data_IF_484244242394
#
_entry.id   IF_484244242394
#
_cell.length_a   1.000
_cell.length_b   1.000
_cell.length_c   1.000
_cell.angle_alpha   90.00
_cell.angle_beta   90.00
_cell.angle_gamma   90.00
#
_symmetry.space_group_name_H-M   'P 1'
#
loop_
_entity.id
_entity.type
_entity.pdbx_description
1 polymer ?
#
# COMPACT_ATOMS: atom_id res chain seq x y z
N UNK A 1 22.06 6.67 47.95
CA UNK A 1 20.95 7.51 47.15
C UNK A 1 21.17 7.52 45.97
N UNK A 2 22.06 8.51 44.91
CA UNK A 2 22.18 8.69 43.83
C UNK A 2 22.51 7.46 43.20
N UNK A 3 22.84 6.49 43.31
CA UNK A 3 23.21 5.05 42.53
C UNK A 3 22.10 4.44 42.24
N UNK A 4 21.02 4.31 42.94
CA UNK A 4 19.58 4.20 43.07
C UNK A 4 18.78 4.80 42.15
N UNK A 5 18.54 6.44 42.01
CA UNK A 5 18.31 7.12 41.08
C UNK A 5 19.14 6.87 39.95
N UNK A 6 20.21 6.82 39.84
CA UNK A 6 20.67 6.41 38.09
C UNK A 6 20.14 4.66 37.64
N UNK A 7 19.80 3.76 38.83
CA UNK A 7 19.64 2.69 38.45
C UNK A 7 18.19 2.62 37.77
N UNK A 8 17.26 3.83 38.64
CA UNK A 8 16.09 3.99 38.05
C UNK A 8 15.78 4.32 36.42
N UNK A 9 16.16 5.64 36.24
CA UNK A 9 16.64 6.18 34.86
C UNK A 9 17.09 5.36 34.24
N UNK A 10 17.85 4.48 34.29
CA UNK A 10 18.24 3.57 33.25
C UNK A 10 17.26 2.76 33.04
N UNK A 11 16.46 2.14 33.84
CA UNK A 11 15.41 1.19 33.95
C UNK A 11 14.06 1.99 32.91
N UNK A 12 14.16 3.10 33.39
CA UNK A 12 12.90 4.03 32.88
C UNK A 12 13.10 4.36 31.59
N UNK A 13 14.09 4.10 30.42
CA UNK A 13 15.14 4.38 30.06
C UNK A 13 15.24 5.93 29.38
N UNK A 14 15.70 6.82 30.76
CA UNK A 14 15.57 7.91 30.79
C UNK A 14 17.09 8.35 31.00
N UNK A 15 17.34 7.95 29.83
CA UNK A 15 19.54 7.58 29.49
C UNK A 15 19.62 9.04 29.79
N UNK A 16 19.51 10.06 29.26
CA UNK A 16 19.99 11.81 29.57
C UNK A 16 19.60 12.30 31.26
N UNK A 17 19.01 11.91 31.72
CA UNK A 17 19.02 11.97 33.12
C UNK A 17 20.04 11.60 33.69
N UNK A 18 19.96 9.64 33.71
CA UNK A 18 21.11 9.02 33.88
C UNK A 18 22.39 9.58 33.91
N UNK A 19 22.94 10.05 32.67
CA UNK A 19 24.13 10.16 32.32
C UNK A 19 24.22 12.13 33.00
N UNK A 20 23.67 12.33 33.66
CA UNK A 20 23.35 13.78 34.17
C UNK A 20 24.38 13.47 35.61
N UNK A 21 23.17 12.45 36.69
CA UNK A 21 23.78 11.59 37.72
C UNK A 21 25.50 11.02 37.38
N UNK A 22 25.26 10.46 36.69
CA UNK A 22 26.80 9.79 36.23
C UNK A 22 27.69 10.57 36.24
N UNK A 23 27.40 12.24 35.83
CA UNK A 23 28.79 12.90 35.71
C UNK A 23 28.80 13.76 36.68
N UNK A 24 27.66 13.74 37.99
CA UNK A 24 27.84 14.09 39.02
C UNK A 24 28.62 13.53 39.96
N UNK A 25 28.32 12.33 39.96
CA UNK A 25 28.84 10.88 40.56
C UNK A 25 30.20 11.13 40.48
N UNK A 26 30.89 10.78 39.13
CA UNK A 26 32.35 11.27 38.93
C UNK A 26 33.12 12.37 39.52
N UNK A 27 32.89 13.53 39.08
CA UNK A 27 33.30 14.95 39.34
C UNK A 27 32.87 15.67 41.08
N UNK A 28 31.97 15.59 41.26
CA UNK A 28 31.03 15.85 43.11
C UNK A 28 31.96 14.71 43.66
N UNK A 29 31.91 13.74 43.81
CA UNK A 29 31.96 12.48 44.54
C UNK A 29 33.08 11.81 44.50
N UNK A 30 33.81 11.75 43.14
CA UNK A 30 34.95 11.22 43.32
C UNK A 30 34.98 9.90 42.58
N UNK A 31 33.53 8.84 42.32
CA UNK A 31 33.64 7.67 42.14
C UNK A 31 33.57 7.45 40.74
N UNK A 32 34.78 7.90 40.05
CA UNK A 32 34.99 7.76 38.58
C UNK A 32 34.87 6.13 38.22
N UNK A 33 35.28 5.21 38.43
CA UNK A 33 35.15 3.56 38.41
C UNK A 33 33.74 2.86 38.30
N UNK A 34 33.28 3.53 39.39
CA UNK A 34 31.68 3.28 39.55
C UNK A 34 30.63 4.08 38.51
N UNK A 35 31.37 5.47 37.98
CA UNK A 35 30.68 6.22 37.20
C UNK A 35 30.79 6.01 35.83
N UNK A 36 32.29 4.99 35.55
CA UNK A 36 32.27 4.36 34.02
C UNK A 36 31.86 3.16 33.97
N UNK A 37 30.91 2.02 34.83
CA UNK A 37 30.54 1.15 35.13
C UNK A 37 28.98 1.19 34.84
N UNK A 38 28.73 2.55 35.04
CA UNK A 38 27.45 2.75 34.63
C UNK A 38 27.30 3.53 33.55
N UNK A 39 27.48 4.26 32.67
CA UNK A 39 28.18 3.98 31.27
C UNK A 39 28.26 3.20 30.48
N UNK A 40 28.73 2.22 30.74
CA UNK A 40 28.63 1.08 29.98
C UNK A 40 27.35 0.77 29.89
N UNK A 41 27.00 0.48 31.13
CA UNK A 41 25.03 -0.22 31.34
C UNK A 41 24.50 0.85 30.61
N UNK A 42 24.65 2.23 30.41
CA UNK A 42 23.74 2.80 29.58
C UNK A 42 23.95 2.53 27.94
N UNK A 43 25.22 2.58 27.75
CA UNK A 43 25.44 1.99 26.38
C UNK A 43 24.64 0.66 25.70
N UNK A 44 25.12 -0.37 27.22
CA UNK A 44 24.70 -1.37 26.59
C UNK A 44 22.89 -1.63 26.44
N UNK A 45 22.34 -0.89 27.73
CA UNK A 45 20.88 -0.69 27.39
C UNK A 45 20.22 0.18 26.56
N UNK A 46 20.70 1.63 25.61
CA UNK A 46 20.52 1.83 24.68
C UNK A 46 20.92 0.98 23.20
N UNK A 47 21.92 0.26 22.95
CA UNK A 47 21.98 -0.60 22.21
C UNK A 47 21.17 -1.87 22.11
N UNK A 48 20.63 -2.03 23.43
CA UNK A 48 19.51 -2.77 23.31
C UNK A 48 18.22 -2.58 22.73
N UNK A 49 17.43 -1.66 23.10
CA UNK A 49 16.76 -0.95 23.04
C UNK A 49 16.68 -0.35 21.71
N UNK A 50 17.53 -0.21 21.46
CA UNK A 50 17.43 0.11 19.58
C UNK A 50 17.37 -1.33 19.23
N UNK A 51 18.21 -2.20 19.05
CA UNK A 51 17.91 -3.52 18.75
C UNK A 51 16.49 -4.06 18.53
N UNK A 52 16.06 -3.71 19.65
CA UNK A 52 14.55 -4.08 19.60
C UNK A 52 13.85 -3.53 19.04
N UNK A 53 14.04 -2.15 18.93
CA UNK A 53 13.22 -1.07 18.42
C UNK A 53 13.22 -0.93 16.51
N UNK A 54 13.86 -1.08 16.38
CA UNK A 54 14.87 -1.41 14.72
C UNK A 54 13.87 -2.12 13.95
N UNK A 55 14.19 -3.59 14.30
CA UNK A 55 13.12 -4.87 13.68
C UNK A 55 11.54 -4.53 13.95
N UNK A 56 11.29 -4.22 14.77
CA UNK A 56 9.62 -3.75 15.07
C UNK A 56 9.03 -2.26 13.92
N UNK A 57 10.32 -1.53 13.72
CA UNK A 57 9.91 -0.25 12.63
C UNK A 57 10.05 -1.05 11.54
N UNK A 58 10.74 -1.90 11.27
CA UNK A 58 10.99 -2.30 9.39
C UNK A 58 9.85 -3.06 9.50
N UNK A 59 9.25 -4.23 10.44
CA UNK A 59 8.16 -5.10 10.37
C UNK A 59 6.90 -4.00 10.03
N UNK A 60 6.60 -2.72 10.41
CA UNK A 60 5.88 -1.83 10.57
C UNK A 60 5.79 -1.45 8.44
N UNK A 61 7.70 -1.05 8.48
CA UNK A 61 7.22 -0.95 6.92
C UNK A 61 6.80 -2.13 5.83
N UNK A 62 7.19 -3.28 6.20
CA UNK A 62 6.68 -4.63 5.56
C UNK A 62 5.49 -4.68 5.32
N UNK A 63 4.63 -4.13 6.62
CA UNK A 63 2.94 -4.48 6.56
C UNK A 63 2.65 -3.66 6.01
N UNK A 64 3.46 -1.92 5.53
CA UNK A 64 2.72 -0.87 4.38
C UNK A 64 2.84 -1.55 3.43
N UNK A 65 4.00 -2.35 3.07
CA UNK A 65 4.07 -2.80 1.39
C UNK A 65 3.44 -3.77 1.22
N UNK A 66 2.93 -5.31 2.38
CA UNK A 66 2.04 -5.67 1.57
C UNK A 66 0.57 -5.61 1.78
N UNK A 67 0.02 -4.43 2.31
CA UNK A 67 -1.13 -3.44 2.17
C UNK A 67 -0.94 -2.66 1.03
N UNK A 68 0.22 -2.88 0.01
CA UNK A 68 0.23 -1.94 -1.17
C UNK A 68 0.00 -0.64 -1.03
N UNK A 69 0.47 0.29 0.36
CA UNK A 69 0.67 1.64 0.66
C UNK A 69 1.70 2.04 0.68
N UNK A 70 2.04 1.95 -1.13
CA UNK A 70 3.62 2.57 -1.13
C UNK A 70 4.09 3.58 -0.68
N UNK A 71 3.05 4.84 -0.68
CA UNK A 71 3.63 6.23 -0.87
C UNK A 71 3.77 6.23 0.78
N UNK A 72 2.99 5.79 1.66
CA UNK A 72 3.20 5.58 3.60
C UNK A 72 4.86 4.47 3.94
N UNK A 73 4.64 3.67 2.68
CA UNK A 73 5.75 3.06 3.21
C UNK A 73 7.32 3.73 2.69
N UNK A 74 7.14 4.27 1.60
CA UNK A 74 8.30 5.47 1.28
C UNK A 74 8.49 6.57 2.66
N UNK A 75 7.79 7.44 2.92
CA UNK A 75 7.69 7.87 3.99
C UNK A 75 8.28 7.28 5.34
N UNK A 76 7.46 5.90 5.70
CA UNK A 76 7.81 5.60 6.91
C UNK A 76 9.37 5.08 6.72
N UNK A 77 9.75 4.52 5.77
CA UNK A 77 11.35 4.21 5.29
C UNK A 77 12.20 5.65 5.39
N UNK A 78 11.97 6.63 4.64
CA UNK A 78 12.32 7.42 5.24
C UNK A 78 12.89 8.09 6.47
N UNK A 79 11.59 7.99 7.11
CA UNK A 79 11.67 8.13 8.79
C UNK A 79 12.83 7.44 9.51
N UNK A 80 12.11 5.80 9.13
CA UNK A 80 13.07 5.02 10.11
C UNK A 80 14.68 5.63 9.83
N UNK A 81 14.84 5.42 8.25
CA UNK A 81 16.51 5.92 8.38
C UNK A 81 17.27 7.07 8.67
N UNK A 82 15.97 7.98 8.90
CA UNK A 82 16.72 9.55 9.71
C UNK A 82 16.77 9.32 10.99
N UNK A 83 16.15 7.94 12.22
CA UNK A 83 15.85 7.74 13.07
C UNK A 83 17.01 7.35 13.82
N UNK A 84 17.87 6.28 12.69
CA UNK A 84 18.90 4.81 12.99
C UNK A 84 20.01 5.18 12.08
N UNK A 85 20.36 6.30 11.83
CA UNK A 85 21.21 6.68 10.55
C UNK A 85 22.53 5.54 10.38
N UNK A 86 22.65 5.31 11.65
CA UNK A 86 23.98 4.29 12.39
C UNK A 86 23.74 2.58 12.35
N UNK A 87 22.64 2.54 11.29
CA UNK A 87 21.80 1.31 10.97
C UNK A 87 22.30 0.49 10.02
N UNK A 88 22.79 -0.76 9.59
CA UNK A 88 22.93 -1.06 8.49
C UNK A 88 22.02 -1.76 7.64
N UNK A 89 20.83 -2.53 8.96
CA UNK A 89 19.70 -2.64 8.55
C UNK A 89 18.87 -1.76 8.45
N UNK A 90 18.61 -0.38 7.83
CA UNK A 90 18.05 0.19 7.64
C UNK A 90 18.54 1.10 6.34
N UNK A 91 19.78 0.79 6.04
CA UNK A 91 20.02 1.40 4.84
C UNK A 91 19.53 0.85 2.93
N UNK A 92 18.80 -0.41 3.37
CA UNK A 92 18.44 -0.67 1.82
C UNK A 92 16.72 -0.18 1.96
N UNK A 93 16.25 0.10 3.55
CA UNK A 93 14.47 0.28 3.03
C UNK A 93 13.59 0.81 2.07
N UNK A 94 13.88 1.89 1.66
CA UNK A 94 13.71 2.92 0.37
C UNK A 94 13.81 1.72 -0.54
N UNK A 95 14.91 1.30 -1.00
CA UNK A 95 14.91 0.26 -2.46
C UNK A 95 14.50 -1.27 -1.98
N UNK A 96 14.16 -1.40 -1.06
CA UNK A 96 13.25 -2.59 -0.53
C UNK A 96 11.68 -2.01 -1.03
N UNK A 97 11.01 -0.96 -0.65
CA UNK A 97 9.78 -0.65 -0.98
C UNK A 97 9.88 -0.24 -2.44
N UNK A 98 11.15 0.15 -2.87
CA UNK A 98 10.61 0.62 -4.62
C UNK A 98 10.76 -0.59 -5.60
N UNK A 99 11.77 -1.92 -4.76
CA UNK A 99 11.48 -3.06 -5.62
C UNK A 99 10.55 -3.74 -5.45
N UNK A 100 9.79 -4.34 -4.54
CA UNK A 100 8.43 -4.25 -3.91
C UNK A 100 7.13 -3.57 -4.78
N UNK A 101 7.21 -2.39 -5.42
CA UNK A 101 6.39 -1.89 -6.05
C UNK A 101 6.12 -2.15 -7.61
N UNK A 102 8.06 -2.53 -7.90
CA UNK A 102 8.30 -2.55 -8.89
C UNK A 102 7.71 -3.86 -9.32
N UNK A 103 7.94 -5.27 -8.71
CA UNK A 103 7.40 -6.28 -8.66
C UNK A 103 6.29 -6.97 -8.75
N UNK A 104 5.32 -5.41 -7.78
CA UNK A 104 4.11 -6.19 -8.22
C UNK A 104 3.51 -5.79 -9.42
N UNK A 105 4.14 -4.31 -9.85
CA UNK A 105 3.95 -3.94 -11.35
C UNK A 105 3.95 -5.13 -12.44
N UNK A 106 5.25 -5.61 -12.52
CA UNK A 106 5.73 -6.53 -13.24
C UNK A 106 4.97 -7.31 -13.39
N UNK A 107 4.19 -8.05 -12.36
CA UNK A 107 3.55 -9.11 -11.96
C UNK A 107 2.01 -8.92 -12.71
N UNK A 108 1.31 -7.57 -12.20
CA UNK A 108 0.34 -7.05 -12.72
C UNK A 108 -0.12 -7.02 -14.20
N UNK A 109 1.64 -6.18 -14.92
CA UNK A 109 1.25 -6.52 -16.42
C UNK A 109 1.34 -7.80 -16.95
N UNK A 110 2.44 -8.84 -16.39
CA UNK A 110 2.25 -10.54 -16.64
C UNK A 110 0.88 -11.08 -16.91
N UNK A 111 -0.01 -10.89 -15.76
CA UNK A 111 -1.51 -11.26 -15.51
C UNK A 111 -2.34 -10.55 -16.24
N UNK A 112 -2.04 -9.30 -16.88
CA UNK A 112 -2.83 -8.55 -17.32
C UNK A 112 -2.51 -9.17 -19.10
N UNK A 113 -2.04 -9.26 -19.74
CA UNK A 113 -1.15 -9.58 -20.90
C UNK A 113 -1.79 -11.20 -20.96
N UNK A 114 -1.55 -12.09 -20.31
CA UNK A 114 -2.15 -13.39 -19.42
C UNK A 114 -3.44 -13.80 -20.13
N UNK A 115 -4.38 -13.16 -19.05
CA UNK A 115 -5.94 -12.59 -19.57
C UNK A 115 -5.97 -12.08 -20.73
N UNK A 116 -5.62 -11.13 -21.28
CA UNK A 116 -6.03 -10.57 -22.83
C UNK A 116 -5.45 -11.90 -23.60
N UNK A 117 -4.34 -12.43 -23.84
CA UNK A 117 -4.69 -13.54 -24.29
C UNK A 117 -5.26 -14.77 -24.62
N UNK A 118 -5.68 -15.45 -22.93
CA UNK A 118 -6.91 -15.76 -22.78
C UNK A 118 -8.04 -15.60 -23.25
N UNK A 119 -8.54 -14.81 -23.36
CA UNK A 119 -10.00 -13.96 -24.02
C UNK A 119 -10.73 -13.63 -22.22
N UNK A 120 -10.16 -13.96 -21.37
CA UNK A 120 -10.43 -13.60 -19.83
C UNK A 120 -10.35 -12.30 -19.94
N UNK A 121 -11.76 -11.48 -20.93
CA UNK A 121 -12.47 -9.82 -20.91
C UNK A 121 -12.13 -9.19 -19.38
N UNK A 122 -13.05 -9.87 -18.72
CA UNK A 122 -13.68 -9.44 -17.54
C UNK A 122 -12.30 -9.19 -16.62
N UNK A 123 -11.12 -9.97 -16.46
CA UNK A 123 -10.21 -10.10 -16.08
C UNK A 123 -9.10 -8.92 -16.15
N UNK A 124 -8.99 -8.99 -17.73
CA UNK A 124 -8.02 -8.33 -18.36
C UNK A 124 -8.15 -6.81 -18.21
N UNK A 125 -9.98 -6.44 -18.01
CA UNK A 125 -10.16 -5.33 -17.58
C UNK A 125 -9.89 -4.83 -16.27
N UNK A 126 -10.05 -5.57 -15.02
CA UNK A 126 -10.28 -5.54 -13.87
C UNK A 126 -8.54 -4.81 -13.71
N UNK A 127 -7.47 -5.56 -14.21
CA UNK A 127 -5.86 -5.51 -14.28
C UNK A 127 -5.78 -4.26 -14.78
N UNK A 128 -6.28 -4.32 -16.20
CA UNK A 128 -5.79 -3.27 -17.02
C UNK A 128 -6.30 -1.85 -15.91
N UNK A 129 -7.37 -1.71 -15.16
CA UNK A 129 -7.46 -0.63 -14.38
C UNK A 129 -6.69 -0.32 -13.21
N UNK A 130 -6.48 -1.64 -12.92
CA UNK A 130 -5.27 -1.24 -11.52
C UNK A 130 -4.34 -1.16 -12.11
N UNK A 131 -3.78 -1.67 -13.51
CA UNK A 131 -1.83 -1.68 -13.68
C UNK A 131 -1.92 0.01 -13.96
N UNK A 132 -3.34 0.86 -14.71
CA UNK A 132 -3.56 2.35 -15.35
C UNK A 132 -2.95 3.42 -14.21
N UNK A 133 -3.16 2.91 -12.76
CA UNK A 133 -2.21 3.81 -11.62
C UNK A 133 -0.86 3.57 -11.32
N UNK A 134 -0.48 2.55 -12.38
CA UNK A 134 1.34 2.20 -11.88
C UNK A 134 1.97 2.46 -13.17
N UNK A 135 1.19 3.29 -14.26
CA UNK A 135 1.93 3.04 -15.24
C UNK A 135 1.95 4.84 -15.40
N UNK A 136 3.21 5.04 -16.39
CA UNK A 136 3.55 6.57 -17.21
C UNK A 136 2.65 6.48 -18.56
N UNK A 137 2.55 7.93 -19.05
CA UNK A 137 2.29 8.16 -20.51
C UNK A 137 2.57 7.23 -21.40
N UNK A 138 4.27 7.02 -21.59
CA UNK A 138 4.71 6.31 -22.10
C UNK A 138 4.70 4.70 -22.06
N UNK A 139 4.44 4.53 -20.49
CA UNK A 139 4.57 2.82 -20.25
C UNK A 139 3.17 2.29 -21.37
N UNK A 140 2.14 3.50 -21.26
CA UNK A 140 0.95 3.33 -21.28
C UNK A 140 0.74 3.08 -22.94
N UNK A 141 1.32 3.74 -23.33
CA UNK A 141 1.26 3.78 -25.21
C UNK A 141 2.05 2.12 -25.59
N UNK A 142 2.48 1.40 -24.67
CA UNK A 142 2.83 0.27 -24.66
C UNK A 142 2.13 -1.08 -25.27
N UNK A 143 1.13 -0.65 -24.34
CA UNK A 143 -0.28 -1.62 -24.51
C UNK A 143 -1.20 -1.19 -24.75
N UNK A 144 -1.08 -0.06 -25.59
CA UNK A 144 -2.31 1.07 -26.27
C UNK A 144 -3.44 -0.01 -26.91
N UNK A 145 -2.99 -0.93 -27.93
CA UNK A 145 -3.56 -1.78 -28.70
C UNK A 145 -4.08 -3.04 -28.24
N UNK A 146 -3.40 -3.62 -27.25
CA UNK A 146 -3.91 -4.81 -26.36
C UNK A 146 -5.15 -4.43 -25.09
N UNK A 147 -5.03 -2.94 -25.03
CA UNK A 147 -5.45 -2.05 -24.25
C UNK A 147 -7.32 -1.92 -24.58
N UNK A 148 -6.97 -1.49 -26.04
CA UNK A 148 -8.23 -0.94 -26.76
C UNK A 148 -9.06 -1.98 -27.12
N UNK A 149 -8.31 -3.34 -27.63
CA UNK A 149 -8.87 -4.61 -27.85
C UNK A 149 -9.80 -4.99 -26.48
N UNK A 150 -8.67 -5.11 -25.62
CA UNK A 150 -9.85 -5.85 -24.35
C UNK A 150 -11.00 -4.57 -23.79
N UNK A 151 -10.68 -3.49 -23.88
CA UNK A 151 -12.06 -2.55 -23.70
C UNK A 151 -13.06 -3.13 -24.57
N UNK A 152 -12.35 -2.62 -26.08
CA UNK A 152 -13.70 -3.04 -27.13
C UNK A 152 -14.52 -4.72 -26.68
N UNK A 153 -13.75 -5.52 -26.86
CA UNK A 153 -15.03 -7.11 -26.01
C UNK A 153 -15.22 -6.56 -25.06
N UNK A 154 -14.54 -5.97 -24.09
CA UNK A 154 -15.63 -5.88 -23.02
C UNK A 154 -16.72 -4.87 -22.59
N UNK A 155 -16.73 -3.67 -23.42
CA UNK A 155 -18.16 -3.36 -24.03
C UNK A 155 -18.88 -4.05 -24.69
N UNK A 156 -18.83 -4.79 -25.81
CA UNK A 156 -19.06 -5.81 -26.67
C UNK A 156 -20.07 -6.55 -25.73
N UNK A 157 -19.27 -7.09 -24.69
CA UNK A 157 -19.73 -8.41 -23.68
C UNK A 157 -20.47 -8.07 -23.29
N UNK A 158 -20.71 -6.44 -22.60
CA UNK A 158 -21.78 -6.15 -21.83
C UNK A 158 -22.94 -5.25 -22.20
N UNK A 159 -23.21 -4.96 -23.32
CA UNK A 159 -23.60 -4.57 -24.43
C UNK A 159 -24.98 -5.46 -24.81
N UNK A 160 -24.15 -7.15 -25.35
CA UNK A 160 -24.69 -8.57 -25.38
C UNK A 160 -25.62 -8.81 -24.18
N UNK A 161 -24.90 -8.80 -23.23
CA UNK A 161 -25.28 -9.29 -21.69
C UNK A 161 -26.39 -8.52 -21.33
N UNK A 162 -26.69 -7.54 -21.94
CA UNK A 162 -27.85 -6.00 -21.07
C UNK A 162 -28.97 -6.39 -22.34
N UNK A 163 -28.50 -6.83 -23.58
CA UNK A 163 -29.67 -7.04 -25.04
C UNK A 163 -30.19 -8.10 -24.32
N UNK A 164 -29.21 -9.44 -24.06
CA UNK A 164 -30.34 -10.77 -23.62
C UNK A 164 -31.03 -10.65 -22.38
N UNK A 165 -30.40 -9.86 -21.44
CA UNK A 165 -31.33 -9.20 -19.97
C UNK A 165 -32.52 -8.88 -20.20
N UNK A 166 -32.65 -7.64 -21.23
CA UNK A 166 -33.89 -7.12 -21.25
C UNK A 166 -34.81 -7.97 -22.20
N UNK A 167 -34.17 -8.59 -23.67
CA UNK A 167 -34.80 -9.59 -24.16
C UNK A 167 -35.27 -11.01 -23.50
N UNK A 168 -34.72 -11.01 -22.07
CA UNK A 168 -34.89 -12.59 -21.73
C UNK A 168 -36.27 -11.68 -20.12
N UNK A 169 -36.37 -10.63 -20.05
CA UNK A 169 -37.35 -9.94 -19.31
C UNK A 169 -36.56 -9.73 -17.81
N UNK A 170 -35.52 -10.35 -17.76
CA UNK A 170 -34.23 -10.14 -16.31
C UNK A 170 -34.30 -8.86 -15.98
N UNK A 171 -35.40 -8.19 -15.76
CA UNK A 171 -35.12 -6.82 -15.36
C UNK A 171 -34.24 -6.22 -14.43
N UNK A 172 -34.32 -6.75 -13.12
CA UNK A 172 -33.11 -6.25 -12.27
C UNK A 172 -31.37 -6.82 -12.66
N UNK A 173 -31.50 -7.67 -13.37
CA UNK A 173 -30.04 -7.82 -13.74
C UNK A 173 -29.69 -6.69 -15.09
N UNK A 174 -30.75 -6.36 -16.05
CA UNK A 174 -30.50 -5.21 -16.84
C UNK A 174 -30.21 -4.27 -16.65
N UNK A 175 -31.16 -3.73 -15.53
CA UNK A 175 -30.31 -2.69 -14.74
C UNK A 175 -29.35 -2.58 -14.07
N UNK A 176 -28.56 -3.37 -13.18
CA UNK A 176 -27.11 -3.82 -12.58
C UNK A 176 -26.26 -3.69 -14.37
N UNK A 177 -26.13 -4.09 -15.20
CA UNK A 177 -25.83 -4.36 -16.63
C UNK A 177 -25.52 -2.80 -17.02
N UNK A 178 -26.60 -1.94 -17.05
CA UNK A 178 -26.97 -0.65 -17.77
C UNK A 178 -25.98 0.08 -16.83
N UNK A 179 -26.49 -0.11 -15.38
CA UNK A 179 -25.23 0.74 -14.48
C UNK A 179 -24.04 0.91 -14.87
N UNK A 180 -23.49 -0.74 -14.99
CA UNK A 180 -21.60 -0.90 -15.32
C UNK A 180 -21.62 -0.45 -16.52
N UNK A 181 -22.23 -0.43 -17.39
CA UNK A 181 -22.16 0.13 -18.90
C UNK A 181 -21.90 1.64 -19.00
N UNK A 182 -22.99 2.21 -17.93
CA UNK A 182 -22.30 3.46 -17.77
C UNK A 182 -21.55 4.00 -17.36
N UNK A 183 -21.11 3.46 -15.70
CA UNK A 183 -20.09 3.84 -14.81
C UNK A 183 -18.58 3.44 -15.69
N UNK A 184 -18.82 2.28 -16.64
CA UNK A 184 -17.08 2.07 -17.23
C UNK A 184 -17.03 2.33 -18.60
N UNK A 185 -18.14 3.05 -19.29
CA UNK A 185 -17.84 3.37 -20.69
C UNK A 185 -18.44 4.47 -21.03
N UNK A 186 -18.41 5.57 -19.61
CA UNK A 186 -19.60 7.06 -19.90
C UNK A 186 -19.59 7.50 -20.80
N UNK A 187 -18.23 7.77 -22.14
CA UNK A 187 -18.47 8.80 -23.26
C UNK A 187 -18.56 7.65 -24.25
N UNK A 188 -19.22 6.78 -24.53
CA UNK A 188 -19.48 5.74 -25.22
C UNK A 188 -20.62 5.82 -25.88
N UNK A 189 -21.20 5.92 -27.03
CA UNK A 189 -22.36 5.68 -27.35
C UNK A 189 -23.56 4.84 -26.98
N UNK A 190 -22.90 3.50 -26.57
CA UNK A 190 -23.95 2.62 -26.09
C UNK A 190 -23.78 3.39 -24.54
N UNK A 191 -23.38 3.73 -23.69
CA UNK A 191 -23.76 4.44 -22.38
C UNK A 191 -25.10 5.05 -22.42
N UNK A 192 -24.76 6.29 -23.79
CA UNK A 192 -25.97 7.14 -24.07
C UNK A 192 -26.80 6.52 -24.18
N UNK A 193 -26.84 5.33 -25.33
CA UNK A 193 -27.87 4.59 -25.37
C UNK A 193 -28.71 4.04 -24.39
N UNK A 194 -28.13 3.39 -23.27
CA UNK A 194 -28.64 3.13 -22.01
C UNK A 194 -29.24 4.08 -21.18
N UNK A 195 -28.20 5.04 -21.19
CA UNK A 195 -29.10 6.04 -20.09
C UNK A 195 -30.72 6.47 -20.51
N UNK A 196 -30.95 6.30 -21.85
CA UNK A 196 -32.20 6.75 -22.23
C UNK A 196 -33.64 5.55 -22.10
N UNK A 197 -32.94 4.46 -21.69
CA UNK A 197 -33.65 3.69 -21.23
C UNK A 197 -33.92 3.04 -19.90
N UNK A 198 -32.61 3.18 -18.91
CA UNK A 198 -32.72 2.76 -17.90
C UNK A 198 -33.60 2.85 -16.44
N UNK A 199 -33.96 4.19 -16.66
CA UNK A 199 -35.21 4.50 -15.93
C UNK A 199 -36.28 4.17 -16.08
N UNK A 200 -36.77 3.43 -17.78
CA UNK A 200 -38.08 2.04 -17.61
C UNK A 200 -37.46 0.99 -16.99
N UNK A 201 -36.47 0.40 -17.45
CA UNK A 201 -35.78 -0.89 -16.93
C UNK A 201 -35.85 -1.23 -15.54
N UNK A 202 -35.58 0.22 -14.79
CA UNK A 202 -35.15 0.47 -13.17
C UNK A 202 -37.10 0.48 -12.58
N UNK A 203 -37.96 0.95 -13.40
CA UNK A 203 -39.20 0.95 -13.09
C UNK A 203 -39.91 -0.39 -13.43
N UNK A 204 -39.54 -1.25 -14.11
CA UNK A 204 -40.02 -2.73 -14.52
C UNK A 204 -39.05 -3.39 -13.48
N UNK A 205 -38.11 -3.35 -13.16
CA UNK A 205 -37.48 -3.86 -11.79
C UNK A 205 -37.97 -4.37 -10.99
N UNK A 206 -38.36 -2.74 -10.33
CA UNK A 206 -38.56 -2.55 -9.20
C UNK A 206 -40.74 -2.87 -9.48
N UNK A 207 -41.18 -2.94 -10.31
CA UNK A 207 -43.00 -3.59 -10.47
C UNK A 207 -42.81 -5.04 -10.68
N UNK A 208 -41.94 -5.68 -11.32
CA UNK A 208 -42.05 -7.09 -11.30
C UNK A 208 -41.13 -7.60 -9.96
N UNK A 209 -40.97 -7.06 -8.89
CA UNK A 209 -40.08 -7.32 -7.95
C UNK A 209 -40.94 -8.42 -6.56
#
# INVERSE_FOLDING_TARGET
>A
MLRKAIQEDILAEDYDAAMVLIKELAERFGYRSDAEAFREKIEAARFESMNRRIPMAIEGVEKLIQSRRWDAAEVEAARIIRLYPDSPKVDGLRHRVHRARHEYKSELERRFLMAAKEERVDDAMNLLKELDAYLTEAEGKRYEEVARGVIGKARDNLGAQFKLAVHDRRWRHAAELGERIIESFPNSRMAEEVRGVIDEIRAKATSYA
#
